data_IF_876766015071
#
_entry.id   IF_876766015071
#
_cell.length_a   1.000
_cell.length_b   1.000
_cell.length_c   1.000
_cell.angle_alpha   90.00
_cell.angle_beta   90.00
_cell.angle_gamma   90.00
#
_symmetry.space_group_name_H-M   'P 1'
#
loop_
_entity.id
_entity.type
_entity.pdbx_description
1 polymer ?
#
# COMPACT_ATOMS: atom_id res chain seq x y z
N UNK A 1 -15.69 7.88 -10.22
CA UNK A 1 -15.66 8.54 -9.44
C UNK A 1 -13.95 7.68 -8.52
N UNK A 2 -13.43 8.79 -8.29
CA UNK A 2 -11.56 8.11 -8.02
C UNK A 2 -11.56 7.37 -6.79
N UNK A 3 -12.02 6.01 -6.83
CA UNK A 3 -11.42 5.64 -5.08
C UNK A 3 -10.15 5.45 -4.96
N UNK A 4 -10.00 6.18 -3.58
CA UNK A 4 -8.61 6.17 -2.97
C UNK A 4 -8.58 5.47 -1.40
N UNK A 5 -8.03 5.41 -0.99
CA UNK A 5 -7.30 5.17 1.01
C UNK A 5 -7.13 6.72 1.37
N UNK A 6 -7.37 7.02 2.28
CA UNK A 6 -7.00 8.13 3.40
C UNK A 6 -6.40 7.84 4.19
N UNK A 7 -5.22 7.96 4.20
CA UNK A 7 -4.61 7.69 5.07
C UNK A 7 -3.93 8.84 6.10
N UNK A 8 -3.73 8.61 6.97
CA UNK A 8 -3.05 9.49 8.19
C UNK A 8 -2.01 8.83 9.12
N UNK A 9 -0.93 9.49 8.82
CA UNK A 9 0.86 9.41 9.59
C UNK A 9 0.19 10.18 10.98
N UNK A 10 0.62 8.97 11.62
CA UNK A 10 -0.03 9.61 13.02
C UNK A 10 1.40 10.15 13.63
N UNK A 11 2.67 9.42 13.57
CA UNK A 11 3.96 9.45 14.05
C UNK A 11 4.72 9.06 12.94
N UNK A 12 6.22 9.77 12.98
CA UNK A 12 7.27 9.87 12.21
C UNK A 12 8.36 9.34 12.46
N UNK A 13 9.12 8.56 12.23
CA UNK A 13 10.63 8.63 13.37
C UNK A 13 11.55 8.08 11.82
N UNK A 14 12.55 8.44 11.96
CA UNK A 14 13.49 8.61 11.00
C UNK A 14 15.12 7.95 11.76
N UNK A 15 14.90 6.55 11.10
CA UNK A 15 16.27 5.81 11.41
C UNK A 15 17.51 6.08 10.60
N UNK A 16 18.70 6.33 11.26
CA UNK A 16 19.78 6.37 10.31
C UNK A 16 20.96 5.64 11.49
N UNK A 17 21.63 4.61 10.90
CA UNK A 17 22.55 3.17 11.22
C UNK A 17 23.97 3.19 10.66
N UNK A 18 23.99 3.90 9.32
CA UNK A 18 24.97 4.23 8.45
C UNK A 18 25.38 5.78 8.57
N UNK A 19 26.50 5.55 9.37
CA UNK A 19 27.31 7.06 9.22
C UNK A 19 26.76 8.31 9.11
N UNK A 20 26.70 8.88 10.26
CA UNK A 20 25.81 10.39 10.36
C UNK A 20 26.55 11.49 9.52
N UNK A 21 27.28 11.56 9.00
CA UNK A 21 27.80 12.26 7.75
C UNK A 21 27.42 12.15 6.59
N UNK A 22 26.90 10.83 6.33
CA UNK A 22 26.10 10.55 5.10
C UNK A 22 24.24 11.34 4.68
N UNK A 23 24.40 12.14 3.83
CA UNK A 23 23.07 12.86 3.22
C UNK A 23 21.50 11.50 3.08
N UNK A 24 20.99 11.71 4.13
CA UNK A 24 19.60 10.81 4.22
C UNK A 24 19.84 10.08 5.34
N UNK A 25 18.68 9.19 5.41
CA UNK A 25 18.00 8.19 6.03
C UNK A 25 17.80 6.19 5.92
N UNK A 26 18.64 6.02 6.94
CA UNK A 26 18.18 4.44 6.25
C UNK A 26 16.80 4.01 6.32
N UNK A 27 16.03 4.18 7.24
CA UNK A 27 14.34 3.77 7.29
C UNK A 27 13.91 4.97 8.03
N UNK A 28 12.74 4.88 7.45
CA UNK A 28 11.45 5.58 8.39
C UNK A 28 10.42 4.67 9.20
N UNK A 29 10.05 5.01 10.56
CA UNK A 29 9.37 4.32 10.79
C UNK A 29 8.02 4.99 11.27
N UNK A 30 7.01 4.24 10.55
CA UNK A 30 5.35 5.11 10.75
C UNK A 30 4.55 4.89 10.84
N UNK A 31 3.62 5.09 12.05
CA UNK A 31 2.04 4.91 12.90
C UNK A 31 0.98 5.51 11.96
N UNK A 32 0.51 4.63 11.40
CA UNK A 32 -0.69 5.20 10.29
C UNK A 32 -2.11 4.58 11.29
N UNK A 33 -3.13 5.42 10.41
CA UNK A 33 -4.36 4.83 10.35
C UNK A 33 -4.95 5.40 9.00
N UNK A 34 -5.50 4.49 8.34
CA UNK A 34 -6.20 4.96 7.29
C UNK A 34 -7.68 4.43 6.91
N UNK A 35 -8.62 5.02 6.18
CA UNK A 35 -10.04 4.16 5.63
C UNK A 35 -9.68 3.70 4.31
N UNK A 36 -10.69 2.40 4.20
CA UNK A 36 -10.16 2.07 2.80
C UNK A 36 -11.70 1.17 2.70
N UNK A 37 -11.73 1.16 0.79
CA UNK A 37 -12.79 0.36 0.22
C UNK A 37 -12.44 -0.43 -0.03
N UNK A 38 -11.34 -1.37 0.30
CA UNK A 38 -10.76 -2.73 -0.03
C UNK A 38 -10.71 -3.46 1.21
N UNK A 39 -10.65 -4.55 0.48
CA UNK A 39 -10.31 -5.57 2.11
C UNK A 39 -8.80 -5.35 2.71
N UNK A 40 -8.02 -5.96 3.36
CA UNK A 40 -6.77 -6.07 4.11
C UNK A 40 -5.76 -6.28 3.51
N UNK A 41 -6.06 -7.32 2.05
CA UNK A 41 -4.54 -7.13 1.63
C UNK A 41 -4.66 -6.16 0.16
N UNK A 42 -5.79 -6.14 -0.46
CA UNK A 42 -5.46 -5.05 -1.49
C UNK A 42 -5.08 -3.84 -0.45
N UNK A 43 -5.60 -3.80 0.45
CA UNK A 43 -5.04 -1.93 1.13
C UNK A 43 -3.88 -2.43 1.19
N UNK A 44 -3.35 -3.44 1.74
CA UNK A 44 -1.74 -3.46 2.08
C UNK A 44 -0.61 -3.06 0.94
N UNK A 45 -1.75 -4.05 -0.38
CA UNK A 45 -0.88 -3.78 -1.72
C UNK A 45 -0.60 -1.98 -2.02
N UNK A 46 -2.02 -1.59 -2.00
CA UNK A 46 -1.90 -0.59 -2.46
C UNK A 46 -0.74 0.51 -1.73
N UNK A 47 -0.55 0.25 -0.48
CA UNK A 47 0.38 1.09 0.40
C UNK A 47 1.55 0.88 0.07
N UNK A 48 2.14 -0.75 0.00
CA UNK A 48 3.47 -1.20 -0.75
C UNK A 48 3.67 -0.66 -2.25
N UNK A 49 2.80 -0.11 -2.88
CA UNK A 49 2.70 0.30 -4.58
C UNK A 49 3.03 1.68 -4.57
N UNK A 50 2.58 2.51 -3.39
CA UNK A 50 2.48 3.59 -3.21
C UNK A 50 4.20 4.13 -2.58
N UNK A 51 4.01 3.87 -1.44
CA UNK A 51 5.65 4.24 -0.39
C UNK A 51 6.63 3.13 -1.17
N UNK A 52 6.82 2.24 -1.95
CA UNK A 52 7.79 1.43 -2.99
C UNK A 52 7.96 0.04 -1.72
N UNK A 53 9.28 0.74 -0.83
CA UNK A 53 9.98 -0.71 0.02
C UNK A 53 9.66 -0.32 1.29
N UNK A 54 8.58 -1.09 2.09
CA UNK A 54 7.74 -1.46 2.84
C UNK A 54 7.96 -2.75 3.51
N UNK A 55 7.93 -2.35 5.47
CA UNK A 55 7.78 -3.86 5.95
C UNK A 55 6.80 -3.52 6.37
N UNK A 56 5.54 -4.37 6.68
CA UNK A 56 4.70 -4.09 7.83
C UNK A 56 5.56 -4.63 9.44
N UNK A 57 5.28 -3.94 10.60
CA UNK A 57 5.84 -4.69 11.89
C UNK A 57 4.53 -4.80 12.81
N UNK A 58 4.14 -6.20 12.81
CA UNK A 58 2.87 -6.87 12.84
C UNK A 58 3.02 -6.64 14.51
N UNK A 59 2.27 -6.24 15.35
CA UNK A 59 2.01 -5.57 16.92
C UNK A 59 0.70 -6.12 16.88
N UNK A 60 0.66 -6.07 18.65
CA UNK A 60 -0.58 -6.01 19.41
C UNK A 60 -1.95 -5.29 18.92
N UNK A 61 -1.09 -4.01 18.31
CA UNK A 61 -2.10 -2.56 17.96
C UNK A 61 -2.12 -2.60 16.75
N UNK A 62 -2.16 -3.44 15.79
CA UNK A 62 -2.87 -3.62 14.44
C UNK A 62 -3.96 -4.12 14.99
N UNK A 63 -4.55 -3.17 13.86
CA UNK A 63 -6.20 -3.41 13.28
C UNK A 63 -6.50 -3.76 11.99
N UNK A 64 -7.47 -3.91 11.75
CA UNK A 64 -8.34 -4.04 10.36
C UNK A 64 -10.15 -4.07 11.17
N UNK A 65 -10.70 -2.96 10.85
CA UNK A 65 -12.12 -3.12 11.54
C UNK A 65 -12.71 -3.09 10.71
N UNK A 66 -14.50 -3.78 10.32
CA UNK A 66 -15.56 -2.93 9.46
C UNK A 66 -16.23 -1.45 10.29
N UNK A 67 -16.35 -0.22 9.34
CA UNK A 67 -16.49 0.78 9.69
C UNK A 67 -18.21 1.37 8.80
N UNK A 68 -18.79 0.46 8.44
CA UNK A 68 -20.02 0.70 6.90
C UNK A 68 -19.71 0.08 6.20
N UNK A 69 -19.65 1.22 5.39
CA UNK A 69 -19.38 0.39 4.05
C UNK A 69 -17.49 0.72 3.75
N UNK A 70 -16.88 0.81 4.99
CA UNK A 70 -15.46 1.55 4.03
C UNK A 70 -15.08 0.60 5.33
N UNK A 71 -13.81 -0.25 5.82
CA UNK A 71 -12.46 -0.49 6.74
C UNK A 71 -11.55 0.65 6.81
N UNK A 72 -11.74 0.55 8.27
CA UNK A 72 -10.48 1.05 8.82
C UNK A 72 -9.30 0.43 9.46
N UNK A 73 -8.26 0.26 8.86
CA UNK A 73 -6.85 -0.06 8.89
C UNK A 73 -5.68 0.74 9.76
N UNK A 74 -5.20 -0.39 10.58
CA UNK A 74 -3.95 0.70 11.73
C UNK A 74 -3.15 -0.09 11.73
N UNK A 75 -1.93 0.58 11.51
CA UNK A 75 -0.64 -0.39 11.98
C UNK A 75 0.79 0.50 12.25
N UNK A 76 1.98 -0.14 12.21
CA UNK A 76 3.28 0.37 12.21
C UNK A 76 3.90 -0.11 10.70
N UNK A 77 4.47 0.10 9.80
CA UNK A 77 5.05 0.31 9.09
C UNK A 77 6.18 0.91 8.83
N UNK A 78 7.19 0.42 8.26
CA UNK A 78 8.55 0.79 8.19
C UNK A 78 8.77 0.87 6.85
N UNK A 79 9.23 2.19 6.15
CA UNK A 79 9.56 2.41 5.10
C UNK A 79 11.52 3.11 4.68
N UNK A 80 12.01 2.21 3.69
CA UNK A 80 13.19 2.55 3.49
C UNK A 80 12.83 3.75 2.25
N UNK A 81 12.91 4.97 2.24
CA UNK A 81 12.56 6.49 1.18
C UNK A 81 13.17 6.22 0.53
N UNK A 82 12.71 5.79 -1.10
CA UNK A 82 13.82 5.91 -2.34
C UNK A 82 14.40 7.42 -2.31
N UNK A 83 15.45 8.02 -2.44
CA UNK A 83 16.50 9.22 -2.91
C UNK A 83 15.86 9.93 -3.44
N UNK A 84 14.57 9.69 -3.96
CA UNK A 84 13.88 11.16 -4.96
C UNK A 84 12.43 11.05 -4.53
N UNK A 85 11.74 10.48 -3.28
CA UNK A 85 10.41 10.99 -2.92
C UNK A 85 10.28 11.83 -2.40
N UNK A 86 9.44 12.71 -1.89
CA UNK A 86 9.19 14.09 -1.75
C UNK A 86 8.99 13.88 0.30
N UNK A 87 9.59 14.75 0.77
CA UNK A 87 9.69 14.25 2.52
C UNK A 87 8.66 13.63 3.35
N UNK A 88 8.86 12.22 3.47
CA UNK A 88 7.46 11.85 4.48
C UNK A 88 7.33 12.60 5.65
N UNK A 89 6.19 12.87 6.14
CA UNK A 89 5.64 13.64 7.02
C UNK A 89 4.49 13.76 7.33
N UNK A 90 3.99 13.73 8.70
CA UNK A 90 3.06 13.20 9.49
C UNK A 90 1.65 14.54 9.11
N UNK A 91 0.70 13.72 8.88
CA UNK A 91 -0.16 14.06 8.54
C UNK A 91 -1.26 13.69 7.23
N UNK A 92 -2.20 14.36 6.76
CA UNK A 92 -3.18 13.39 5.53
C UNK A 92 -2.42 12.97 4.26
N UNK A 93 -2.64 11.62 3.83
CA UNK A 93 -1.98 11.26 2.47
C UNK A 93 -3.43 10.49 2.04
N UNK A 94 -3.50 10.42 0.36
CA UNK A 94 -4.71 10.10 -0.32
C UNK A 94 -3.82 9.43 -1.05
N UNK A 95 -4.01 7.45 -1.05
CA UNK A 95 -2.91 6.81 -1.94
C UNK A 95 -4.42 6.20 -2.79
N UNK A 96 -4.09 6.41 -3.85
CA UNK A 96 -4.97 6.19 -5.28
C UNK A 96 -5.37 4.60 -5.56
N UNK A 97 -6.21 4.22 -5.36
CA UNK A 97 -6.15 2.75 -5.94
C UNK A 97 -6.16 2.60 -7.58
N UNK A 98 -5.75 1.43 -7.53
CA UNK A 98 -5.17 1.24 -8.82
C UNK A 98 -6.68 1.37 -10.21
N UNK A 99 -6.57 1.37 -11.78
CA UNK A 99 -7.85 1.13 -12.33
C UNK A 99 -9.07 -0.47 -12.40
N UNK A 100 -7.30 -0.88 -12.28
CA UNK A 100 -8.92 -2.36 -12.26
C UNK A 100 -9.56 -2.68 -10.70
N UNK A 101 -8.82 -2.32 -9.92
CA UNK A 101 -9.72 -2.54 -8.16
C UNK A 101 -11.12 -0.89 -8.68
N UNK A 102 -10.17 -0.28 -9.09
CA UNK A 102 -11.58 1.08 -9.18
C UNK A 102 -12.76 0.84 -9.72
N UNK A 103 -12.10 -0.16 -10.66
CA UNK A 103 -13.29 -0.49 -11.92
C UNK A 103 -14.22 -1.57 -11.36
N UNK A 104 -13.83 -2.46 -10.79
CA UNK A 104 -14.42 -3.70 -9.70
C UNK A 104 -15.25 -3.15 -9.16
N UNK A 105 -14.65 -1.80 -8.07
CA UNK A 105 -15.65 -0.60 -7.23
C UNK A 105 -16.49 -0.17 -7.96
N UNK A 106 -17.04 0.31 -8.82
CA UNK A 106 -17.54 1.07 -9.80
C UNK A 106 -18.32 0.42 -10.30
N UNK A 107 -18.42 -1.14 -10.88
CA UNK A 107 -19.20 -2.11 -11.47
C UNK A 107 -19.88 -2.89 -9.87
N UNK A 108 -19.96 -2.69 -8.99
CA UNK A 108 -20.10 -3.67 -7.96
C UNK A 108 -19.75 -4.83 -7.74
N UNK A 109 -18.99 -5.07 -8.48
CA UNK A 109 -18.16 -6.63 -8.57
C UNK A 109 -17.26 -7.17 -7.40
N UNK A 110 -16.89 -5.94 -7.04
CA UNK A 110 -15.45 -6.20 -5.83
C UNK A 110 -16.00 -6.63 -4.40
N UNK A 111 -15.93 -7.66 -3.99
CA UNK A 111 -16.62 -8.38 -2.67
C UNK A 111 -15.30 -8.15 -1.98
N UNK A 112 -15.83 -7.15 -0.68
CA UNK A 112 -14.67 -7.08 0.22
C UNK A 112 -14.45 -7.93 1.35
N UNK A 113 -15.08 -9.02 1.41
CA UNK A 113 -15.63 -10.23 2.28
C UNK A 113 -15.13 -11.69 1.85
N UNK A 114 -14.53 -11.12 0.26
CA UNK A 114 -14.31 -12.55 -0.10
C UNK A 114 -13.01 -13.18 0.20
N UNK A 115 -12.55 -14.35 0.26
CA UNK A 115 -11.14 -14.93 0.29
C UNK A 115 -10.23 -14.11 -0.99
N UNK A 116 -9.08 -14.56 -0.56
CA UNK A 116 -7.91 -13.60 -1.20
C UNK A 116 -7.81 -14.70 -2.32
N UNK A 117 -8.19 -14.06 -3.16
CA UNK A 117 -8.05 -14.91 -4.78
C UNK A 117 -6.42 -14.99 -4.76
N UNK A 118 -5.46 -15.59 -5.25
CA UNK A 118 -4.28 -15.35 -5.36
C UNK A 118 -3.42 -15.31 -6.92
N UNK A 119 -4.65 -16.01 -7.75
CA UNK A 119 -4.70 -16.20 -8.98
C UNK A 119 -5.16 -14.31 -9.85
N UNK A 120 -5.91 -13.86 -9.40
CA UNK A 120 -6.26 -11.99 -9.29
C UNK A 120 -4.73 -11.39 -8.66
N UNK A 121 -4.39 -12.27 -7.85
CA UNK A 121 -2.87 -11.02 -6.90
C UNK A 121 -1.70 -11.43 -8.40
N UNK A 122 -1.91 -12.67 -8.72
CA UNK A 122 -0.23 -12.87 -9.88
C UNK A 122 -0.72 -12.28 -10.76
N UNK A 123 -2.04 -12.20 -11.65
CA UNK A 123 -1.81 -11.73 -12.55
C UNK A 123 -1.93 -9.82 -12.48
N UNK A 124 -2.40 -9.29 -10.92
CA UNK A 124 -2.57 -7.61 -11.10
C UNK A 124 -0.77 -7.39 -11.10
N UNK A 125 0.00 -8.13 -10.70
CA UNK A 125 1.41 -8.20 -10.24
C UNK A 125 2.10 -7.96 -10.86
N UNK A 126 2.07 -9.11 -11.78
CA UNK A 126 2.87 -9.77 -13.05
C UNK A 126 2.33 -10.01 -14.69
N UNK A 127 1.10 -9.84 -14.56
CA UNK A 127 0.05 -10.13 -16.20
C UNK A 127 0.83 -9.34 -16.90
N UNK A 128 0.93 -7.99 -16.87
CA UNK A 128 1.89 -7.27 -17.30
C UNK A 128 2.85 -7.75 -18.10
N UNK A 129 3.87 -8.07 -17.25
CA UNK A 129 5.25 -8.69 -17.77
C UNK A 129 4.63 -10.03 -18.60
N UNK A 130 3.42 -10.42 -19.20
CA UNK A 130 3.52 -11.52 -20.03
C UNK A 130 2.60 -11.41 -20.97
N UNK A 131 2.55 -11.57 -21.94
CA UNK A 131 1.76 -11.29 -23.38
C UNK A 131 0.75 -12.54 -23.31
N UNK A 132 -0.53 -12.25 -24.12
CA UNK A 132 -1.59 -13.24 -24.17
C UNK A 132 -1.06 -14.66 -24.59
N UNK A 133 -0.38 -15.33 -24.67
CA UNK A 133 0.41 -16.52 -24.72
C UNK A 133 1.38 -16.94 -23.73
N UNK A 134 1.59 -16.10 -22.97
CA UNK A 134 2.13 -16.50 -21.59
C UNK A 134 3.74 -16.56 -22.02
N UNK A 135 4.09 -15.77 -22.82
CA UNK A 135 5.46 -15.52 -22.85
C UNK A 135 5.40 -13.93 -22.16
N UNK A 136 7.31 -14.04 -21.26
CA UNK A 136 7.80 -12.56 -20.77
C UNK A 136 8.01 -11.78 -22.21
N UNK A 137 7.17 -10.58 -22.05
CA UNK A 137 7.69 -9.47 -22.53
C UNK A 137 8.65 -8.51 -22.23
N UNK A 138 9.63 -9.14 -23.11
CA UNK A 138 10.80 -8.62 -23.16
C UNK A 138 10.96 -7.30 -24.04
N UNK A 139 11.05 -5.61 -23.66
CA UNK A 139 11.02 -4.67 -24.15
C UNK A 139 12.72 -4.05 -24.22
N UNK A 140 12.64 -4.12 -25.70
CA UNK A 140 14.73 -3.88 -26.07
C UNK A 140 14.55 -2.16 -25.90
#
# INVERSE_FOLDING_TARGET
>A
MSYCILMKIESLEFIRESNPDADGYDEAVLKFVCETPLNEYDTCEMICRYFGDVHFDENDDDFFIRKGGVYEMGGILSVIPPVNVPELKTGECIIPVILELAGELEAGVYDTDAPVDVSKIVKRRFGDLFDKNGNLIIRK
#
